data_IF_283237030949
#
_entry.id   IF_283237030949
#
_cell.length_a   1.000
_cell.length_b   1.000
_cell.length_c   1.000
_cell.angle_alpha   90.00
_cell.angle_beta   90.00
_cell.angle_gamma   90.00
#
_symmetry.space_group_name_H-M   'P 1'
#
loop_
_entity.id
_entity.type
_entity.pdbx_description
1 polymer ?
#
# COMPACT_ATOMS: atom_id res chain seq x y z
N UNK A 1 12.05 -8.33 21.89
CA UNK A 1 12.03 -6.71 21.60
C UNK A 1 11.13 -6.70 20.79
N UNK A 2 10.16 -6.12 20.66
CA UNK A 2 9.31 -5.35 19.51
C UNK A 2 9.84 -4.23 18.87
N UNK A 3 10.46 -3.85 18.03
CA UNK A 3 11.35 -2.86 17.62
C UNK A 3 10.12 -1.41 17.01
N UNK A 4 10.12 -0.41 17.93
CA UNK A 4 9.03 -0.07 17.58
C UNK A 4 9.44 1.50 16.65
N UNK A 5 10.61 1.48 16.29
CA UNK A 5 11.32 2.12 15.24
C UNK A 5 11.02 1.73 13.82
N UNK A 6 10.99 0.32 13.93
CA UNK A 6 10.46 -0.31 12.73
C UNK A 6 9.06 0.17 12.35
N UNK A 7 8.40 0.55 12.79
CA UNK A 7 6.73 0.81 11.87
C UNK A 7 7.15 2.20 11.64
N UNK A 8 7.79 3.19 12.29
CA UNK A 8 7.92 4.56 12.31
C UNK A 8 9.21 4.41 10.67
N UNK A 9 9.90 3.37 10.65
CA UNK A 9 10.74 3.50 8.96
C UNK A 9 9.77 2.96 8.34
N UNK A 10 8.84 2.06 7.96
CA UNK A 10 7.98 1.61 7.27
C UNK A 10 7.10 2.76 6.52
N UNK A 11 7.02 3.81 7.65
CA UNK A 11 5.60 5.03 6.77
C UNK A 11 6.97 5.69 6.62
N UNK A 12 7.68 6.27 6.61
CA UNK A 12 9.10 7.25 6.49
C UNK A 12 9.19 6.78 4.78
N UNK A 13 9.39 5.76 4.48
CA UNK A 13 9.54 4.88 3.60
C UNK A 13 8.56 5.00 2.40
N UNK A 14 7.24 4.59 2.99
CA UNK A 14 6.13 4.62 2.29
C UNK A 14 5.96 6.11 1.36
N UNK A 15 6.01 7.25 2.61
CA UNK A 15 6.14 8.48 2.26
C UNK A 15 7.31 9.07 0.96
N UNK A 16 8.73 8.57 1.09
CA UNK A 16 9.58 8.30 0.16
C UNK A 16 8.84 7.84 -0.90
N UNK A 17 8.42 6.96 -1.62
CA UNK A 17 7.86 6.07 -2.41
C UNK A 17 6.69 7.28 -2.82
N UNK A 18 5.64 7.50 -1.85
CA UNK A 18 4.58 8.30 -2.59
C UNK A 18 5.34 9.44 -2.85
N UNK A 19 5.65 10.16 -2.30
CA UNK A 19 6.75 11.61 -3.05
C UNK A 19 7.43 11.13 -4.67
N UNK A 20 7.77 9.95 -4.60
CA UNK A 20 8.33 9.51 -6.10
C UNK A 20 7.22 8.97 -7.29
N UNK A 21 6.16 8.35 -6.82
CA UNK A 21 4.85 8.72 -7.41
C UNK A 21 4.41 9.99 -8.44
N UNK A 22 4.60 10.72 -7.68
CA UNK A 22 4.73 12.11 -8.66
C UNK A 22 5.21 12.20 -10.02
N UNK A 23 6.49 11.74 -9.80
CA UNK A 23 7.59 11.65 -10.71
C UNK A 23 6.86 10.59 -11.91
N UNK A 24 6.88 9.90 -11.27
CA UNK A 24 6.29 8.87 -12.05
C UNK A 24 5.22 8.95 -13.15
N UNK A 25 3.84 9.64 -12.67
CA UNK A 25 2.82 10.29 -13.33
C UNK A 25 3.19 11.43 -14.28
N UNK A 26 4.13 11.79 -14.27
CA UNK A 26 4.84 13.05 -14.55
C UNK A 26 5.37 12.27 -15.75
N UNK A 27 5.92 10.96 -15.74
CA UNK A 27 6.46 10.73 -16.58
C UNK A 27 5.71 9.74 -17.54
N UNK A 28 4.01 9.83 -17.42
CA UNK A 28 2.79 8.77 -17.46
C UNK A 28 3.66 7.25 -17.65
N UNK A 29 4.21 6.64 -16.93
CA UNK A 29 4.58 5.62 -16.48
C UNK A 29 3.70 4.96 -15.36
N UNK A 30 2.71 4.65 -15.77
CA UNK A 30 1.63 4.36 -15.02
C UNK A 30 1.64 2.94 -14.69
N UNK A 31 1.96 1.86 -15.11
CA UNK A 31 2.35 0.35 -14.42
C UNK A 31 3.18 0.51 -13.63
N UNK A 32 3.93 1.54 -13.36
CA UNK A 32 5.51 1.52 -12.53
C UNK A 32 4.23 2.22 -11.33
N UNK A 33 3.65 3.97 -11.43
CA UNK A 33 2.68 4.07 -10.36
C UNK A 33 1.97 2.77 -9.23
N UNK A 34 1.35 2.15 -10.45
CA UNK A 34 0.30 0.91 -9.88
C UNK A 34 1.15 0.27 -9.13
N UNK A 35 2.29 -0.22 -9.63
CA UNK A 35 3.05 -1.52 -8.57
C UNK A 35 3.99 -0.70 -7.46
N UNK A 36 4.25 0.44 -7.68
CA UNK A 36 4.82 1.14 -6.29
C UNK A 36 3.77 1.64 -5.56
N UNK A 37 2.53 1.68 -6.07
CA UNK A 37 1.28 2.40 -4.87
C UNK A 37 1.10 0.93 -4.35
N UNK A 38 1.29 -0.31 -4.65
CA UNK A 38 0.73 -1.46 -3.97
C UNK A 38 2.37 -1.74 -3.24
N UNK A 39 3.50 -1.32 -2.62
CA UNK A 39 4.03 -1.44 -2.13
C UNK A 39 4.16 -0.16 -0.91
N UNK A 40 3.64 0.63 -1.01
CA UNK A 40 3.75 1.66 -0.16
C UNK A 40 2.16 1.78 0.50
N UNK A 41 1.16 0.81 0.04
CA UNK A 41 -0.04 0.56 0.76
C UNK A 41 0.66 -1.17 1.77
N UNK A 42 1.19 -1.85 0.88
CA UNK A 42 1.87 -3.15 2.15
C UNK A 42 2.83 -2.54 3.01
N UNK A 43 3.91 -1.32 2.71
CA UNK A 43 4.48 -0.81 4.05
C UNK A 43 3.72 -0.43 4.93
N UNK A 44 2.45 0.35 4.67
CA UNK A 44 1.70 1.09 5.71
C UNK A 44 1.30 -0.06 6.51
N UNK A 45 0.24 -1.25 5.73
CA UNK A 45 -0.36 -1.64 6.24
C UNK A 45 0.65 -2.70 7.31
N UNK A 46 2.06 -3.10 6.85
CA UNK A 46 2.53 -4.27 7.93
C UNK A 46 2.87 -3.25 8.99
N UNK A 47 3.30 -1.53 8.95
CA UNK A 47 3.39 -0.80 10.04
C UNK A 47 2.06 -0.96 10.91
N UNK A 48 0.83 -0.55 9.92
CA UNK A 48 -0.47 -0.81 11.81
C UNK A 48 0.02 -1.93 12.49
N UNK A 49 0.22 -3.69 11.36
CA UNK A 49 0.14 -4.48 12.17
C UNK A 49 1.55 -4.37 13.35
N UNK A 50 2.46 -3.60 13.06
CA UNK A 50 3.27 -3.53 14.45
C UNK A 50 2.76 -2.71 15.51
N UNK A 51 1.47 -1.39 14.93
CA UNK A 51 1.15 -0.89 15.74
C UNK A 51 0.17 -1.59 16.87
N UNK A 52 -0.42 -2.56 15.99
CA UNK A 52 -1.14 -3.19 16.99
C UNK A 52 -0.70 -4.84 17.37
N UNK A 53 0.58 -4.85 17.66
CA UNK A 53 1.45 -5.42 18.35
C UNK A 53 0.84 -7.29 18.06
N UNK A 54 1.32 -6.95 16.30
CA UNK A 54 0.93 -8.59 15.74
C UNK A 54 2.57 -8.91 15.04
N UNK A 55 3.06 -10.02 15.20
CA UNK A 55 3.62 -10.49 14.05
C UNK A 55 3.23 -10.12 12.71
N UNK A 56 4.49 -9.47 11.49
CA UNK A 56 4.23 -9.17 10.50
C UNK A 56 5.03 -10.60 9.61
N UNK A 57 3.90 -11.02 8.77
CA UNK A 57 4.28 -11.87 8.05
C UNK A 57 5.39 -11.98 6.81
N UNK A 58 5.99 -12.76 6.25
CA UNK A 58 5.80 -12.55 4.84
C UNK A 58 5.14 -12.69 3.78
N UNK A 59 4.04 -12.29 3.80
CA UNK A 59 2.77 -12.02 3.12
C UNK A 59 3.01 -10.59 2.31
N UNK A 60 2.33 -10.63 1.23
CA UNK A 60 2.03 -8.81 0.34
C UNK A 60 1.05 -8.61 0.79
N UNK A 61 -0.48 -9.17 1.23
CA UNK A 61 -1.63 -9.03 1.38
C UNK A 61 -1.58 -9.42 2.84
N UNK A 62 -1.90 -8.45 3.46
CA UNK A 62 -2.36 -8.23 5.18
C UNK A 62 -3.44 -8.37 5.31
N UNK A 63 -4.56 -8.18 4.27
CA UNK A 63 -5.99 -7.22 4.89
C UNK A 63 -6.28 -8.22 5.78
N UNK A 64 -6.57 -9.28 5.70
CA UNK A 64 -7.30 -10.41 6.89
C UNK A 64 -6.43 -10.63 7.92
N UNK A 65 -5.08 -10.42 8.09
CA UNK A 65 -4.70 -10.42 9.39
C UNK A 65 -4.62 -9.04 10.47
N UNK A 66 -4.66 -8.29 9.60
CA UNK A 66 -5.30 -6.68 9.91
C UNK A 66 -6.92 -6.47 10.45
N UNK A 67 -7.48 -7.05 9.40
CA UNK A 67 -9.07 -7.30 10.47
C UNK A 67 -9.55 -8.18 11.34
N UNK A 68 -8.44 -8.93 11.60
CA UNK A 68 -8.62 -10.09 12.65
C UNK A 68 -7.97 -9.48 13.75
N UNK A 69 -7.14 -7.83 13.84
CA UNK A 69 -6.14 -7.68 14.78
C UNK A 69 -7.36 -5.87 14.90
N UNK A 70 -8.05 -5.75 14.56
CA UNK A 70 -8.96 -4.49 14.69
C UNK A 70 -9.15 -3.84 16.04
N UNK A 71 -9.94 -5.00 16.86
CA UNK A 71 -9.73 -4.53 17.97
C UNK A 71 -7.95 -3.50 18.45
N UNK A 72 -7.15 -4.15 18.58
CA UNK A 72 -6.05 -3.73 19.08
C UNK A 72 -5.23 -2.39 18.12
N UNK A 73 -5.98 -2.20 16.97
CA UNK A 73 -5.57 -0.67 16.12
C UNK A 73 -6.32 0.43 16.97
N UNK A 74 -5.14 1.82 16.47
CA UNK A 74 -6.18 2.98 17.17
C UNK A 74 -7.19 2.97 16.69
N UNK A 75 -8.04 3.99 17.26
CA UNK A 75 -9.17 4.32 17.35
C UNK A 75 -9.69 5.21 16.09
N UNK A 76 -8.92 5.85 15.65
CA UNK A 76 -8.63 6.79 14.27
C UNK A 76 -8.53 5.90 13.01
N UNK A 77 -8.08 4.47 13.28
CA UNK A 77 -7.81 3.69 12.19
C UNK A 77 -9.13 2.60 12.10
N UNK A 78 -9.65 2.10 13.26
CA UNK A 78 -10.27 1.06 13.42
C UNK A 78 -11.54 1.15 12.15
N UNK A 79 -12.17 2.63 12.39
CA UNK A 79 -13.42 2.73 10.82
C UNK A 79 -12.92 2.70 9.29
N UNK A 80 -11.97 2.40 9.43
CA UNK A 80 -11.23 2.44 7.96
C UNK A 80 -10.76 1.03 7.39
N UNK A 81 -10.30 -0.01 8.75
CA UNK A 81 -9.73 -1.36 8.40
C UNK A 81 -10.79 -2.14 7.23
N UNK A 82 -11.87 -1.95 6.54
CA UNK A 82 -12.94 -2.92 5.80
C UNK A 82 -12.46 -2.06 4.26
N UNK A 83 -12.02 -0.51 4.06
CA UNK A 83 -11.08 -0.02 3.09
C UNK A 83 -9.90 -0.19 3.05
N UNK A 84 -8.99 -0.05 4.10
CA UNK A 84 -8.06 -0.80 3.88
C UNK A 84 -7.62 -1.88 3.30
N UNK A 85 -8.58 -2.77 3.85
CA UNK A 85 -8.33 -4.53 3.16
C UNK A 85 -8.74 -4.39 1.66
N UNK A 86 -9.96 -3.98 1.23
CA UNK A 86 -10.62 -3.39 0.06
C UNK A 86 -9.03 -2.99 -0.94
N UNK A 87 -8.73 -1.81 -0.92
CA UNK A 87 -7.54 -0.93 -1.84
C UNK A 87 -6.32 -2.34 -1.78
N UNK A 88 -5.85 -2.47 -0.33
CA UNK A 88 -4.46 -3.57 -0.38
C UNK A 88 -4.33 -4.88 -1.09
N UNK A 89 -6.18 -5.44 -1.58
CA UNK A 89 -6.38 -6.57 -2.52
C UNK A 89 -6.59 -6.47 -3.93
N UNK A 90 -7.25 -4.94 -4.17
CA UNK A 90 -7.32 -4.36 -5.23
C UNK A 90 -5.88 -4.33 -5.94
N UNK A 91 -4.72 -3.70 -5.31
CA UNK A 91 -3.43 -3.09 -5.60
C UNK A 91 -2.74 -4.49 -5.74
N UNK A 92 -3.00 -5.59 -4.70
CA UNK A 92 -2.00 -6.81 -4.74
C UNK A 92 -2.64 -7.76 -6.02
N UNK A 93 -3.90 -7.52 -7.12
CA UNK A 93 -4.09 -8.43 -7.83
C UNK A 93 -3.48 -7.95 -9.27
N UNK A 94 -3.47 -6.71 -9.05
CA UNK A 94 -2.46 -5.70 -10.55
C UNK A 94 -1.30 -5.73 -10.28
N UNK A 95 -0.24 -6.08 -8.97
CA UNK A 95 1.09 -6.44 -8.75
C UNK A 95 1.77 -7.20 -9.68
N UNK A 96 1.45 -8.40 -9.98
CA UNK A 96 2.45 -9.12 -11.46
C UNK A 96 2.36 -8.89 -12.53
N UNK A 97 0.98 -8.39 -12.88
CA UNK A 97 0.47 -7.78 -14.57
C UNK A 97 1.29 -6.25 -14.40
N UNK A 98 1.12 -5.37 -13.10
CA UNK A 98 1.84 -4.04 -13.65
C UNK A 98 3.87 -4.23 -13.68
N UNK A 99 4.47 -5.30 -13.17
CA UNK A 99 5.80 -5.75 -13.09
C UNK A 99 5.94 -6.38 -14.48
N UNK A 100 5.50 -7.71 -15.41
CA UNK A 100 5.41 -8.28 -16.19
C UNK A 100 4.85 -8.63 -17.39
N UNK A 101 3.62 -7.99 -16.66
CA UNK A 101 2.63 -7.70 -18.67
C UNK A 101 1.98 -9.57 -18.39
N UNK A 102 2.18 -9.69 -19.89
CA UNK A 102 1.67 -11.09 -19.83
C UNK A 102 2.26 -11.36 -21.26
N UNK A 103 2.04 -12.21 -21.79
CA UNK A 103 2.91 -12.55 -23.50
C UNK A 103 1.94 -11.87 -24.55
N UNK A 104 0.90 -11.36 -24.19
CA UNK A 104 0.42 -10.55 -25.22
C UNK A 104 0.33 -9.19 -25.49
N UNK A 105 0.27 -8.50 -24.15
CA UNK A 105 0.17 -7.19 -23.52
C UNK A 105 1.73 -6.90 -22.65
N UNK A 106 2.34 -5.61 -22.75
CA UNK A 106 3.04 -4.62 -21.99
C UNK A 106 2.39 -4.58 -21.03
N UNK A 107 3.16 -4.03 -19.17
CA UNK A 107 2.09 -3.72 -18.86
C UNK A 107 1.59 -1.66 -19.08
N UNK A 108 2.45 -1.13 -20.20
CA UNK A 108 2.78 0.03 -20.74
C UNK A 108 1.44 0.14 -21.26
N UNK A 109 1.27 -0.75 -22.29
CA UNK A 109 0.00 -0.94 -23.17
C UNK A 109 -1.63 -1.36 -22.36
N UNK A 110 -1.19 -2.09 -21.27
CA UNK A 110 -2.66 -2.34 -20.45
C UNK A 110 -2.91 -1.05 -19.30
N UNK A 111 -2.03 -0.52 -18.69
CA UNK A 111 -2.09 0.09 -17.67
C UNK A 111 -2.76 1.65 -18.05
N UNK A 112 -3.54 2.66 -17.35
CA UNK A 112 -3.93 3.82 -18.46
C UNK A 112 -3.55 4.81 -17.32
N UNK A 113 -3.86 6.17 -17.71
CA UNK A 113 -3.60 7.53 -16.78
C UNK A 113 -4.81 7.17 -15.13
N UNK A 114 -5.75 6.66 -15.15
CA UNK A 114 -6.82 6.49 -14.63
C UNK A 114 -6.58 5.42 -13.75
N UNK A 115 -5.85 4.36 -14.14
CA UNK A 115 -5.55 3.50 -13.23
C UNK A 115 -4.25 4.04 -12.50
N UNK A 116 -3.49 4.26 -12.65
CA UNK A 116 -2.08 5.04 -12.02
C UNK A 116 -2.95 6.60 -11.07
N UNK A 117 -3.74 7.34 -11.64
CA UNK A 117 -4.84 8.44 -10.74
C UNK A 117 -5.25 7.44 -9.34
N UNK A 118 -6.07 6.29 -9.48
CA UNK A 118 -6.88 5.31 -8.52
C UNK A 118 -5.63 4.86 -7.92
N UNK A 119 -4.87 4.19 -8.28
CA UNK A 119 -3.85 3.76 -7.33
C UNK A 119 -3.00 4.53 -6.18
N UNK A 120 -2.94 5.85 -7.02
CA UNK A 120 -2.22 6.81 -6.44
C UNK A 120 -3.04 7.25 -5.48
N UNK A 121 -4.42 7.86 -5.72
CA UNK A 121 -4.79 8.44 -4.57
C UNK A 121 -5.43 7.49 -3.48
N UNK A 122 -5.53 5.89 -4.12
CA UNK A 122 -5.49 4.92 -3.18
C UNK A 122 -4.40 5.08 -1.97
N UNK A 123 -2.63 4.77 -2.70
CA UNK A 123 -1.52 5.14 -1.84
C UNK A 123 -1.86 5.70 -0.76
N UNK A 124 -2.28 7.49 -1.45
CA UNK A 124 -2.15 8.66 -0.64
C UNK A 124 -2.97 8.23 0.05
N UNK A 125 -4.19 8.15 0.70
CA UNK A 125 -5.46 7.95 1.64
C UNK A 125 -4.97 7.08 2.31
N UNK A 126 -4.03 6.02 2.05
CA UNK A 126 -3.93 4.42 3.02
C UNK A 126 -2.24 5.42 3.91
N UNK A 127 -1.79 6.08 2.96
CA UNK A 127 -0.35 6.88 4.07
C UNK A 127 -1.41 7.77 4.75
N UNK A 128 -1.82 8.43 4.90
CA UNK A 128 -2.82 9.13 5.58
C UNK A 128 -3.58 8.98 6.81
N UNK A 129 -3.93 7.90 6.59
CA UNK A 129 -4.52 6.96 8.00
C UNK A 129 -3.29 6.76 8.59
N UNK A 130 -2.21 6.13 8.45
CA UNK A 130 -1.04 5.84 8.76
C UNK A 130 -0.11 6.48 9.63
N UNK A 131 0.13 8.03 8.99
CA UNK A 131 0.78 9.07 8.81
C UNK A 131 0.26 9.30 10.68
N UNK A 132 -1.15 9.62 10.36
CA UNK A 132 -1.73 10.12 12.05
C UNK A 132 -1.50 9.21 13.20
N UNK A 133 -0.89 8.26 13.07
CA UNK A 133 -0.86 7.41 14.25
C UNK A 133 0.58 6.26 14.42
N UNK A 134 1.43 6.79 13.80
CA UNK A 134 2.91 6.69 13.54
C UNK A 134 3.84 7.71 13.56
#
# INVERSE_FOLDING_TARGET
MRNKSLAADYISRAGHRLAALEVLMQRQSYADVVREAQEIVELCMKGLLRVANVEVPRLHDVSDILANAAAALPASVKPHVAQLGRVSRNLRRDRELAFYGSEDLTPSEFYKEEDAKQAFDDAKWVFSICKGVL
#
